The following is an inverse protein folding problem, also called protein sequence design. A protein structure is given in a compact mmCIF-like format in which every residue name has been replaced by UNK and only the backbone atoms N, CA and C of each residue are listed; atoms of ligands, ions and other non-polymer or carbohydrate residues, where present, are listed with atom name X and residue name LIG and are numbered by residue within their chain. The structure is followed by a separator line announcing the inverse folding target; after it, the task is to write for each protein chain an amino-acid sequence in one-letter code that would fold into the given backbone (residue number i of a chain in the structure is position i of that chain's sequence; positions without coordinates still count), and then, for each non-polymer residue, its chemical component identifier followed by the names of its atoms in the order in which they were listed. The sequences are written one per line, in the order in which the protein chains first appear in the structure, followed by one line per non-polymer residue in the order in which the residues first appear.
data_IF_911977913714
#
_entry.id   IF_911977913714
#
_cell.length_a   1.000
_cell.length_b   1.000
_cell.length_c   1.000
_cell.angle_alpha   90.00
_cell.angle_beta   90.00
_cell.angle_gamma   90.00
#
_symmetry.space_group_name_H-M   'P 1'
#
loop_
_entity.id
_entity.type
_entity.pdbx_description
1 polymer ?
#
# COMPACT_ATOMS: atom_id res chain seq x y z
N UNK A 1 -17.77 17.23 19.00
CA UNK A 1 -16.77 15.81 19.14
C UNK A 1 -16.50 15.01 17.98
N UNK A 2 -16.82 15.49 16.73
CA UNK A 2 -17.37 14.56 15.60
C UNK A 2 -16.52 14.37 14.46
N UNK A 3 -15.47 14.84 14.31
CA UNK A 3 -14.27 15.63 13.41
C UNK A 3 -13.50 14.25 13.66
N UNK A 4 -13.00 13.32 14.47
CA UNK A 4 -11.59 12.78 14.74
C UNK A 4 -12.55 10.95 13.92
N UNK A 5 -13.68 10.42 13.62
CA UNK A 5 -13.90 9.36 13.53
C UNK A 5 -13.86 9.27 11.84
N UNK A 6 -13.81 10.12 11.00
CA UNK A 6 -13.40 9.83 9.45
C UNK A 6 -12.16 9.55 9.07
N UNK A 7 -11.25 9.65 9.85
CA UNK A 7 -9.91 10.28 9.54
C UNK A 7 -9.37 8.51 9.07
N UNK A 8 -9.63 7.77 9.75
CA UNK A 8 -9.10 6.26 8.97
C UNK A 8 -9.49 6.24 7.28
N UNK A 9 -10.40 6.82 7.43
CA UNK A 9 -11.00 6.84 5.49
C UNK A 9 -10.30 7.75 4.53
N UNK A 10 -10.67 9.02 5.21
CA UNK A 10 -9.74 9.77 4.75
C UNK A 10 -8.38 9.34 4.68
N UNK A 11 -7.64 9.30 5.71
CA UNK A 11 -6.16 8.71 5.67
C UNK A 11 -5.93 7.78 3.74
N UNK A 12 -6.98 6.72 4.09
CA UNK A 12 -6.68 5.94 2.84
C UNK A 12 -6.99 6.20 1.87
N UNK A 13 -8.20 7.41 1.52
CA UNK A 13 -8.43 8.12 0.27
C UNK A 13 -7.22 8.77 -0.02
N UNK A 14 -6.66 9.74 0.71
CA UNK A 14 -5.69 10.47 0.44
C UNK A 14 -4.77 9.59 -0.29
N UNK A 15 -4.02 8.80 0.60
CA UNK A 15 -3.02 7.66 0.59
C UNK A 15 -3.45 6.68 -1.15
N UNK A 16 -4.51 6.62 -0.92
CA UNK A 16 -4.95 6.16 -2.51
C UNK A 16 -4.79 7.62 -3.77
N UNK A 17 -5.11 8.69 -3.60
CA UNK A 17 -4.96 9.78 -4.81
C UNK A 17 -3.33 10.10 -4.79
N UNK A 18 -2.58 9.93 -3.69
CA UNK A 18 -1.24 9.97 -3.79
C UNK A 18 -0.52 8.55 -4.95
N UNK A 19 -0.99 7.71 -4.78
CA UNK A 19 -0.43 6.38 -5.46
C UNK A 19 -1.03 7.43 -6.69
N UNK A 20 -2.08 7.28 -7.31
CA UNK A 20 -2.77 7.46 -8.32
C UNK A 20 -1.51 8.72 -8.88
N UNK A 21 -1.49 9.63 -8.32
CA UNK A 21 -0.85 10.80 -8.74
C UNK A 21 0.82 10.20 -9.19
N UNK A 22 1.39 9.21 -8.73
CA UNK A 22 2.88 8.43 -8.95
C UNK A 22 2.56 7.61 -10.03
N UNK A 23 1.45 7.38 -10.28
CA UNK A 23 1.12 6.17 -11.09
C UNK A 23 1.18 6.47 -12.59
N UNK A 24 0.65 7.62 -12.52
CA UNK A 24 0.56 7.86 -14.53
C UNK A 24 1.15 8.06 -15.13
N UNK A 25 2.68 7.57 -15.21
CA UNK A 25 3.90 7.44 -15.81
C UNK A 25 3.99 5.99 -16.57
N UNK A 26 2.20 5.27 -16.52
CA UNK A 26 2.28 4.21 -17.52
C UNK A 26 2.59 4.36 -19.22
N UNK A 27 2.41 5.59 -19.55
CA UNK A 27 2.39 5.60 -21.02
C UNK A 27 4.05 6.98 -20.97
N UNK A 28 4.76 6.53 -20.47
CA UNK A 28 5.84 7.35 -20.49
C UNK A 28 6.96 6.51 -20.44
N UNK A 29 7.36 6.63 -21.59
CA UNK A 29 9.02 5.62 -21.74
C UNK A 29 9.79 5.73 -20.32
N UNK A 30 10.42 4.52 -19.59
CA UNK A 30 11.48 4.47 -18.58
C UNK A 30 12.91 4.97 -19.60
N UNK A 31 12.74 4.76 -20.62
CA UNK A 31 13.72 4.77 -21.43
C UNK A 31 13.80 5.84 -22.55
N UNK A 32 14.59 6.48 -22.01
CA UNK A 32 14.91 7.75 -23.30
C UNK A 32 14.52 7.73 -24.60
N UNK A 33 14.11 7.77 -25.63
CA UNK A 33 13.81 6.87 -27.00
C UNK A 33 12.96 6.11 -27.48
N UNK A 34 12.33 5.19 -26.38
CA UNK A 34 11.68 4.09 -26.33
C UNK A 34 10.24 4.38 -26.91
N UNK A 35 9.18 4.28 -27.55
CA UNK A 35 7.95 4.75 -27.64
C UNK A 35 7.20 3.55 -26.73
N UNK A 36 6.46 4.43 -25.64
CA UNK A 36 5.61 3.97 -25.11
C UNK A 36 5.26 1.71 -25.22
N UNK A 37 6.39 1.50 -24.13
CA UNK A 37 6.37 0.16 -23.79
C UNK A 37 5.43 0.08 -22.47
N UNK A 38 3.73 -0.30 -22.57
CA UNK A 38 3.40 -0.73 -20.92
C UNK A 38 3.73 -1.82 -20.20
N UNK A 39 4.76 -1.77 -19.62
CA UNK A 39 5.56 -2.53 -18.72
C UNK A 39 4.17 -3.66 -18.06
N UNK A 40 3.71 -4.77 -18.26
CA UNK A 40 2.46 -5.36 -18.02
C UNK A 40 2.93 -5.96 -16.10
N UNK A 41 3.62 -6.60 -15.95
CA UNK A 41 4.06 -6.35 -14.21
C UNK A 41 3.70 -5.25 -13.65
N UNK A 42 4.07 -4.10 -14.12
CA UNK A 42 4.29 -2.72 -13.29
C UNK A 42 2.99 -2.28 -13.19
N UNK A 43 2.02 -2.63 -13.96
CA UNK A 43 0.86 -1.98 -14.59
C UNK A 43 -0.10 -3.22 -13.30
N UNK A 44 0.19 -4.51 -13.94
CA UNK A 44 -0.99 -5.35 -12.97
C UNK A 44 -0.42 -4.96 -10.92
N UNK A 45 0.66 -4.75 -10.83
CA UNK A 45 1.30 -4.68 -9.73
C UNK A 45 0.54 -3.59 -9.10
N UNK A 46 0.43 -2.24 -10.05
CA UNK A 46 -0.43 -1.24 -9.26
C UNK A 46 -1.36 -1.07 -9.16
N UNK A 47 -2.22 -1.87 -10.16
CA UNK A 47 -3.60 -2.39 -10.13
C UNK A 47 -4.21 -3.02 -8.92
N UNK A 48 -3.37 -4.05 -8.66
CA UNK A 48 -3.34 -4.71 -7.27
C UNK A 48 -3.44 -3.72 -6.24
N UNK A 49 -2.25 -3.08 -6.19
CA UNK A 49 -2.39 -1.95 -4.96
C UNK A 49 -3.89 -0.93 -4.96
N UNK A 50 -3.78 -0.86 -6.23
CA UNK A 50 -5.51 0.35 -5.84
C UNK A 50 -6.33 -0.50 -5.43
N UNK A 51 -6.99 -1.91 -5.94
CA UNK A 51 -7.79 -2.41 -5.74
C UNK A 51 -7.88 -2.76 -3.96
N UNK A 52 -6.83 -3.12 -3.24
CA UNK A 52 -6.37 -3.18 -2.23
C UNK A 52 -6.84 -1.75 -1.26
N UNK A 53 -6.15 -0.93 -1.58
CA UNK A 53 -6.59 0.40 -0.96
C UNK A 53 -7.81 0.82 -1.10
N UNK A 54 -8.55 0.65 -2.34
CA UNK A 54 -10.25 0.71 -2.61
C UNK A 54 -10.63 -0.05 -1.67
N UNK A 55 -10.47 -1.40 -1.33
CA UNK A 55 -11.18 -2.42 -0.16
C UNK A 55 -10.56 -1.67 0.96
N UNK A 56 -9.62 -1.14 1.45
CA UNK A 56 -9.56 -0.43 2.76
C UNK A 56 -9.96 0.42 3.03
N UNK A 57 -10.62 1.17 2.35
CA UNK A 57 -11.15 2.40 1.79
C UNK A 57 -13.04 2.41 2.60
N UNK A 58 -13.01 1.14 1.93
CA UNK A 58 -14.69 0.88 2.05
C UNK A 58 -14.97 0.16 3.59
N UNK A 59 -14.41 -0.93 3.33
CA UNK A 59 -13.89 -1.76 4.73
C UNK A 59 -13.66 -0.47 6.24
N UNK A 60 -12.62 0.06 6.13
CA UNK A 60 -12.99 1.30 7.32
C UNK A 60 -13.91 1.65 7.60
N UNK A 61 -14.61 2.57 5.96
CA UNK A 61 -15.87 3.38 6.12
C UNK A 61 -17.42 2.51 6.50
N UNK A 62 -17.45 1.00 6.34
CA UNK A 62 -17.85 0.39 6.94
C UNK A 62 -18.16 0.02 8.41
N UNK A 63 -16.87 -0.15 8.79
CA UNK A 63 -16.44 -0.72 10.07
C UNK A 63 -16.61 1.17 10.91
N UNK A 64 -16.54 2.57 10.50
CA UNK A 64 -16.57 3.54 11.12
C UNK A 64 -18.68 3.82 11.24
N UNK A 65 -19.30 2.91 10.44
CA UNK A 65 -20.63 3.03 10.44
C UNK A 65 -20.94 1.76 11.69
N UNK A 66 -20.45 0.97 12.12
CA UNK A 66 -21.14 -0.09 13.02
C UNK A 66 -20.74 0.39 14.40
N UNK A 67 -19.09 0.89 14.58
CA UNK A 67 -18.96 1.25 15.79
C UNK A 67 -18.57 2.90 16.62
N UNK A 68 -19.23 2.71 18.17
CA UNK A 68 -19.12 3.48 19.08
C UNK A 68 -17.64 4.10 19.50
N UNK A 69 -17.07 3.43 18.79
CA UNK A 69 -15.72 3.00 19.54
C UNK A 69 -14.70 2.25 18.94
N UNK A 70 -13.72 3.01 17.94
CA UNK A 70 -12.84 2.96 17.22
C UNK A 70 -11.61 2.04 17.49
N UNK A 71 -10.66 1.34 16.92
CA UNK A 71 -9.73 0.49 17.36
C UNK A 71 -8.17 1.45 16.79
N UNK A 72 -7.96 2.50 17.32
CA UNK A 72 -6.69 3.32 17.19
C UNK A 72 -5.45 2.25 16.80
N UNK A 73 -5.49 1.68 17.13
CA UNK A 73 -4.32 0.96 17.62
C UNK A 73 -3.56 -0.05 15.92
N UNK A 74 -5.33 -1.04 15.97
CA UNK A 74 -5.52 -1.89 14.88
C UNK A 74 -5.04 -0.92 13.51
N UNK A 75 -6.09 0.38 13.62
CA UNK A 75 -5.44 1.15 12.50
C UNK A 75 -4.24 1.98 12.15
N UNK A 76 -3.43 2.05 13.04
CA UNK A 76 -2.23 2.68 13.36
C UNK A 76 -1.07 1.55 12.48
N UNK A 77 -1.52 0.14 13.24
CA UNK A 77 -0.18 -0.91 12.75
C UNK A 77 -0.99 -0.81 11.35
N UNK A 78 -2.20 -1.14 10.96
CA UNK A 78 -2.27 -1.48 9.03
C UNK A 78 -1.97 -0.22 8.49
N UNK A 79 -1.84 0.93 9.03
CA UNK A 79 -1.68 2.39 8.42
C UNK A 79 -0.27 2.11 8.01
N UNK A 80 0.65 1.68 8.47
CA UNK A 80 2.21 1.74 8.73
C UNK A 80 2.44 0.57 7.73
N UNK A 81 2.09 -0.05 8.02
CA UNK A 81 2.57 -1.52 7.42
C UNK A 81 2.28 -1.29 5.75
N UNK A 82 0.82 -0.82 5.89
CA UNK A 82 0.55 -0.27 3.66
C UNK A 82 1.84 0.73 3.71
N UNK A 83 1.57 1.97 4.26
CA UNK A 83 2.29 2.83 3.67
C UNK A 83 3.64 3.12 3.75
N UNK A 84 4.50 2.39 4.76
CA UNK A 84 5.67 1.90 4.39
C UNK A 84 6.26 1.06 3.61
N UNK A 85 5.45 -0.31 3.20
CA UNK A 85 5.81 -1.09 2.29
C UNK A 85 5.46 -0.40 1.10
N UNK A 86 4.50 0.39 0.76
CA UNK A 86 3.87 0.83 -1.11
C UNK A 86 5.01 2.05 -1.04
N UNK A 87 5.35 3.01 -0.06
CA UNK A 87 6.63 3.89 -0.40
C UNK A 87 7.33 3.20 -0.68
N UNK A 88 8.32 2.16 0.11
CA UNK A 88 9.45 0.94 -0.32
C UNK A 88 9.76 0.41 -1.24
N UNK A 89 8.52 -0.02 -1.81
CA UNK A 89 8.19 -0.69 -3.15
C UNK A 89 8.43 -0.14 -4.35
N UNK A 90 7.43 1.11 -4.02
CA UNK A 90 7.54 2.24 -5.21
C UNK A 90 9.12 3.20 -5.13
N UNK A 91 9.41 3.57 -4.34
CA UNK A 91 10.37 4.23 -4.54
C UNK A 91 11.99 3.38 -3.85
N UNK A 92 12.45 2.56 -4.46
CA UNK A 92 13.38 1.70 -3.33
C UNK A 92 14.61 2.13 -4.13
N UNK A 93 14.63 2.90 -5.11
CA UNK A 93 16.19 3.82 -4.97
C UNK A 93 16.79 5.00 -4.36
N UNK A 94 15.31 5.16 -3.71
CA UNK A 94 15.44 6.62 -2.59
C UNK A 94 16.31 6.02 -1.24
N UNK A 95 16.24 4.69 -0.92
CA UNK A 95 17.01 4.08 -0.03
C UNK A 95 17.97 2.56 -0.70
N UNK A 96 18.03 2.51 -1.56
CA UNK A 96 18.82 1.41 -2.07
C UNK A 96 19.70 1.49 -3.00
N UNK A 97 20.04 3.11 -3.85
CA UNK A 97 21.25 3.30 -4.56
C UNK A 97 22.09 3.78 -3.88
N UNK A 98 22.97 2.54 -4.34
CA UNK A 98 24.21 2.44 -3.62
C UNK A 98 25.40 2.67 -5.17
N UNK A 99 26.19 3.92 -5.33
CA UNK A 99 26.87 3.72 -6.28
C UNK A 99 27.96 2.56 -6.19
N UNK A 100 27.70 1.35 -6.97
CA UNK A 100 28.94 0.31 -7.10
C UNK A 100 29.12 0.86 -8.22
N UNK A 101 30.53 0.61 -8.49
CA UNK A 101 31.49 0.94 -9.33
C UNK A 101 32.34 -0.22 -9.69
N UNK A 102 31.92 -1.69 -8.82
CA UNK A 102 32.29 -2.97 -8.98
C UNK A 102 31.69 -3.79 -9.03
N UNK A 103 31.37 -4.55 -10.05
CA UNK A 103 30.27 -5.63 -10.84
C UNK A 103 30.18 -6.87 -9.78
N UNK A 104 30.85 -6.83 -8.45
CA UNK A 104 30.59 -7.79 -7.73
C UNK A 104 29.49 -7.04 -6.35
N UNK A 105 29.70 -5.72 -6.29
CA UNK A 105 29.01 -5.02 -5.54
C UNK A 105 27.52 -5.12 -6.13
N UNK A 106 27.20 -4.50 -6.98
CA UNK A 106 26.20 -4.66 -7.66
C UNK A 106 25.17 -5.97 -7.14
N UNK A 107 25.70 -6.98 -8.10
CA UNK A 107 25.16 -7.99 -7.86
C UNK A 107 24.67 -8.32 -5.89
N UNK A 108 25.29 -8.06 -5.14
CA UNK A 108 25.12 -7.94 -3.67
C UNK A 108 23.88 -7.21 -3.20
N UNK A 109 23.99 -5.99 -4.00
CA UNK A 109 23.14 -5.02 -3.90
C UNK A 109 22.01 -5.13 -4.46
N UNK A 110 21.36 -5.78 -5.63
CA UNK A 110 20.27 -6.40 -6.21
C UNK A 110 19.15 -7.45 -5.43
N UNK A 111 20.54 -8.48 -4.48
CA UNK A 111 20.21 -9.49 -4.65
C UNK A 111 19.53 -9.00 -3.16
N UNK A 112 20.15 -8.28 -1.93
CA UNK A 112 19.68 -7.26 -1.45
C UNK A 112 18.03 -6.83 -1.12
N UNK A 113 18.17 -6.10 -2.03
CA UNK A 113 16.80 -5.14 -2.76
C UNK A 113 16.03 -5.99 -3.04
N UNK A 114 15.89 -7.75 -3.64
CA UNK A 114 14.90 -8.70 -4.06
C UNK A 114 14.22 -8.92 -2.39
N UNK A 115 15.25 -9.54 -1.53
CA UNK A 115 15.20 -9.51 -0.12
C UNK A 115 14.44 -8.97 0.57
N UNK A 116 14.62 -7.73 0.54
CA UNK A 116 14.09 -6.73 1.24
C UNK A 116 12.46 -6.23 0.92
N UNK A 117 12.07 -5.98 -0.97
CA UNK A 117 11.61 -6.81 -1.15
C UNK A 117 10.40 -7.36 -0.90
N UNK A 118 10.70 -8.28 -0.85
CA UNK A 118 9.94 -9.82 -0.66
C UNK A 118 9.64 -9.36 1.01
N UNK A 119 10.35 -9.36 1.85
CA UNK A 119 9.51 -9.14 3.55
C UNK A 119 9.08 -7.87 3.72
N UNK A 120 9.15 -6.85 2.62
CA UNK A 120 8.03 -5.29 2.78
C UNK A 120 6.69 -6.22 2.21
N UNK A 121 6.46 -6.96 1.06
CA UNK A 121 5.47 -7.73 1.13
C UNK A 121 4.84 -8.43 1.92
N UNK A 122 5.74 -9.26 2.61
CA UNK A 122 5.29 -10.27 3.88
C UNK A 122 4.77 -9.45 4.55
N UNK A 123 4.93 -7.87 4.65
CA UNK A 123 4.54 -7.31 5.94
C UNK A 123 3.22 -6.63 5.73
N UNK A 124 2.94 -6.66 4.67
CA UNK A 124 1.55 -5.42 3.62
C UNK A 124 0.72 -6.54 3.60
N UNK A 125 1.13 -8.13 3.39
CA UNK A 125 -0.07 -9.08 3.56
C UNK A 125 -0.45 -9.56 4.94
N UNK A 126 0.54 -9.14 5.41
CA UNK A 126 0.37 -9.33 7.68
C UNK A 126 -0.89 -8.03 7.43
N UNK A 127 -0.15 -7.12 7.38
CA UNK A 127 -1.39 -6.18 7.64
C UNK A 127 -2.70 -5.99 6.86
N UNK A 128 -2.70 -6.76 6.07
CA UNK A 128 -4.16 -6.97 5.12
C UNK A 128 -4.98 -7.90 5.79
N UNK A 129 -4.13 -9.21 6.04
CA UNK A 129 -4.61 -10.30 6.90
C UNK A 129 -5.16 -9.68 8.64
N UNK A 130 -4.49 -8.43 8.95
CA UNK A 130 -4.84 -8.07 10.21
C UNK A 130 -6.32 -7.46 9.72
N UNK A 131 -6.44 -6.25 9.12
CA UNK A 131 -7.65 -5.76 8.76
C UNK A 131 -8.35 -6.69 7.98
N UNK A 132 -8.67 -7.70 7.63
CA UNK A 132 -9.37 -8.23 7.40
C UNK A 132 -10.23 -9.22 8.18
N UNK A 133 -9.16 -9.69 9.64
CA UNK A 133 -9.62 -10.30 10.75
C UNK A 133 -10.51 -9.31 11.34
N UNK A 134 -10.00 -7.69 11.65
CA UNK A 134 -10.66 -6.79 12.15
C UNK A 134 -11.83 -6.52 11.30
N UNK A 135 -11.82 -6.29 10.26
CA UNK A 135 -13.13 -5.96 9.14
C UNK A 135 -14.46 -7.18 9.69
N UNK A 136 -13.87 -8.51 9.87
CA UNK A 136 -14.60 -9.90 10.22
C UNK A 136 -15.50 -9.70 11.27
N UNK A 137 -14.53 -9.34 12.45
CA UNK A 137 -15.21 -9.11 13.39
C UNK A 137 -15.94 -8.07 13.88
N UNK A 138 -16.11 -6.94 13.31
CA UNK A 138 -16.44 -6.01 13.45
C UNK A 138 -18.15 -6.55 12.77
N UNK A 139 -18.11 -6.61 11.63
CA UNK A 139 -19.26 -7.06 11.04
C UNK A 139 -20.34 -8.19 11.37
N UNK A 140 -19.69 -9.40 11.93
CA UNK A 140 -20.34 -10.44 12.31
C UNK A 140 -20.99 -9.69 13.97
N UNK A 141 -20.21 -9.15 14.60
CA UNK A 141 -21.07 -8.28 16.12
C UNK A 141 -22.01 -7.30 15.55
N UNK A 142 -22.21 -6.97 14.86
CA UNK A 142 -22.89 -5.82 14.34
C UNK A 142 -23.40 -5.70 12.94
N UNK A 143 -24.41 -6.24 12.58
CA UNK A 143 -24.47 -6.40 11.25
C UNK A 143 -25.79 -5.27 10.78
N UNK A 144 -25.24 -4.54 9.47
CA UNK A 144 -25.58 -3.64 9.38
C UNK A 144 -27.33 -3.34 9.13
N UNK A 145 -27.61 -2.51 10.38
CA UNK A 145 -29.02 -1.96 10.33
C UNK A 145 -29.99 -1.69 8.88
N UNK A 146 -30.10 -2.40 8.20
CA UNK A 146 -30.80 -1.85 7.14
C UNK A 146 -31.55 -1.30 6.87
#
# INVERSE_FOLDING_TARGET
MTRIYYLPFLAFLAFLLLILLFSFNFATSVDPGWHTTIFPSYFIWTLVLLLVLSFSIIGYWLVLKQINKFNWTLFIIHLLLTVSTVIFVKFPSIFLDVPGTEQEELIKNIFFRIQLISWCYGLFMAGQILFLVYFIRVIRTRPLKT
#
